data_IF_260855081627
#
_entry.id   IF_260855081627
#
_cell.length_a   1.000
_cell.length_b   1.000
_cell.length_c   1.000
_cell.angle_alpha   90.00
_cell.angle_beta   90.00
_cell.angle_gamma   90.00
#
_symmetry.space_group_name_H-M   'P 1'
#
loop_
_entity.id
_entity.type
_entity.pdbx_description
1 polymer ?
#
# COMPACT_ATOMS: atom_id res chain seq x y z
N UNK A 1 49.40 16.16 -36.38
CA UNK A 1 51.02 15.51 -37.12
C UNK A 1 51.65 16.59 -36.56
N UNK A 2 52.94 16.89 -35.94
CA UNK A 2 54.20 17.40 -35.60
C UNK A 2 54.18 18.27 -36.75
N UNK A 3 54.49 19.17 -36.51
CA UNK A 3 54.70 20.55 -37.50
C UNK A 3 56.37 20.89 -37.31
N UNK A 4 57.13 19.98 -38.62
CA UNK A 4 58.40 19.80 -38.22
C UNK A 4 59.32 21.09 -38.53
N UNK A 5 58.40 22.03 -39.33
CA UNK A 5 59.33 23.44 -39.54
C UNK A 5 59.28 24.19 -38.24
N UNK A 6 58.23 23.70 -37.33
CA UNK A 6 58.21 24.68 -35.74
C UNK A 6 58.89 23.99 -35.08
N UNK A 7 59.12 23.21 -34.65
CA UNK A 7 60.12 22.24 -34.15
C UNK A 7 61.27 22.33 -34.47
N UNK A 8 61.77 22.67 -35.96
CA UNK A 8 63.48 22.90 -36.32
C UNK A 8 63.65 24.64 -35.76
N UNK A 9 62.72 24.98 -36.22
CA UNK A 9 62.86 26.58 -35.83
C UNK A 9 62.90 26.74 -34.50
N UNK A 10 61.95 25.84 -33.10
CA UNK A 10 62.67 26.11 -31.67
C UNK A 10 63.57 25.05 -31.43
N UNK A 11 64.46 24.38 -31.81
CA UNK A 11 65.35 23.45 -31.56
C UNK A 11 66.42 24.60 -32.05
N UNK A 12 66.23 25.48 -32.78
CA UNK A 12 66.76 26.01 -33.13
C UNK A 12 67.65 27.52 -32.44
N UNK A 13 66.23 27.66 -32.23
CA UNK A 13 66.35 29.14 -31.24
C UNK A 13 67.02 28.71 -29.57
N UNK A 14 66.57 27.80 -29.13
CA UNK A 14 66.50 27.05 -27.72
C UNK A 14 67.66 26.30 -27.27
N UNK A 15 68.78 26.12 -28.20
CA UNK A 15 69.69 24.86 -27.97
C UNK A 15 70.56 25.41 -28.77
N UNK A 16 70.60 26.31 -30.16
CA UNK A 16 71.38 26.59 -31.20
C UNK A 16 72.00 25.56 -31.90
N UNK A 17 71.00 24.65 -32.14
CA UNK A 17 71.59 23.39 -33.70
C UNK A 17 70.45 23.63 -34.17
N UNK A 18 71.47 23.41 -35.46
CA UNK A 18 70.53 23.43 -37.00
C UNK A 18 70.24 21.60 -37.18
N UNK A 19 68.69 21.76 -37.07
CA UNK A 19 68.52 20.36 -37.82
C UNK A 19 68.36 19.84 -39.00
N UNK A 20 69.16 19.17 -39.82
CA UNK A 20 69.16 18.86 -41.20
C UNK A 20 67.89 18.29 -41.42
N UNK A 21 67.70 17.84 -43.10
CA UNK A 21 66.55 16.52 -43.11
C UNK A 21 66.85 15.33 -42.81
N UNK A 22 68.18 15.02 -43.45
CA UNK A 22 68.72 13.86 -42.40
C UNK A 22 68.87 13.76 -40.83
N UNK A 23 68.51 15.01 -40.04
CA UNK A 23 69.13 14.52 -38.30
C UNK A 23 68.46 13.35 -37.55
N UNK A 24 68.90 12.95 -37.09
CA UNK A 24 68.43 11.43 -36.11
C UNK A 24 67.55 11.96 -35.03
N UNK A 25 67.40 13.41 -34.71
CA UNK A 25 66.34 13.62 -33.59
C UNK A 25 65.43 13.85 -34.54
N UNK A 26 65.13 14.07 -36.16
CA UNK A 26 63.91 14.29 -36.70
C UNK A 26 63.57 13.14 -37.00
N UNK A 27 64.30 11.92 -36.86
CA UNK A 27 63.62 10.87 -37.53
C UNK A 27 63.25 10.07 -36.19
N UNK A 28 63.97 10.23 -34.95
CA UNK A 28 63.32 9.78 -33.81
C UNK A 28 61.85 10.53 -33.26
N UNK A 29 61.47 11.82 -33.53
CA UNK A 29 60.40 12.68 -33.30
C UNK A 29 59.19 12.05 -34.17
N UNK A 30 59.81 11.72 -35.85
CA UNK A 30 58.73 10.94 -36.84
C UNK A 30 58.77 9.44 -35.93
N UNK A 31 59.53 9.09 -35.99
CA UNK A 31 58.97 7.46 -35.28
C UNK A 31 57.70 7.85 -33.95
N UNK A 32 58.50 8.81 -33.29
CA UNK A 32 57.10 9.00 -31.89
C UNK A 32 56.23 9.64 -32.73
N UNK A 33 56.16 10.17 -33.61
CA UNK A 33 54.64 10.75 -33.81
C UNK A 33 53.72 9.70 -34.46
N UNK A 34 54.38 8.72 -35.52
CA UNK A 34 54.01 7.84 -35.61
C UNK A 34 53.28 6.75 -35.19
N UNK A 35 54.18 6.46 -34.04
CA UNK A 35 53.96 5.00 -32.71
C UNK A 35 52.85 5.60 -31.80
N UNK A 36 52.69 7.10 -31.28
CA UNK A 36 51.97 7.49 -30.98
C UNK A 36 50.75 7.89 -31.45
N UNK A 37 50.49 8.57 -32.28
CA UNK A 37 49.59 8.43 -34.04
C UNK A 37 48.75 7.08 -33.44
N UNK A 38 49.45 5.88 -33.65
CA UNK A 38 49.17 4.60 -33.96
C UNK A 38 48.60 4.09 -32.71
N UNK A 39 49.09 4.24 -31.62
CA UNK A 39 48.29 4.52 -30.00
C UNK A 39 46.99 5.05 -29.93
N UNK A 40 46.64 6.05 -30.27
CA UNK A 40 45.60 6.94 -30.55
C UNK A 40 44.66 6.55 -31.28
N UNK A 41 44.51 5.90 -32.30
CA UNK A 41 44.02 5.60 -33.46
C UNK A 41 43.59 4.35 -32.59
N UNK A 42 44.14 3.35 -32.17
CA UNK A 42 43.51 1.85 -31.41
C UNK A 42 43.18 2.21 -30.12
N UNK A 43 43.10 3.60 -29.01
CA UNK A 43 42.39 4.07 -27.92
C UNK A 43 41.25 4.58 -28.53
N UNK A 44 41.34 5.20 -29.43
CA UNK A 44 40.01 5.69 -30.03
C UNK A 44 38.75 4.62 -30.71
N UNK A 45 39.32 3.36 -31.10
CA UNK A 45 38.17 2.55 -32.11
C UNK A 45 38.18 1.67 -30.57
N UNK A 46 38.81 1.27 -29.83
CA UNK A 46 38.51 0.53 -28.69
C UNK A 46 37.07 1.37 -27.81
N UNK A 47 37.65 3.17 -27.11
CA UNK A 47 36.05 3.63 -26.67
C UNK A 47 35.15 3.86 -27.37
N UNK A 48 34.84 3.85 -28.91
CA UNK A 48 34.05 3.78 -29.49
C UNK A 48 33.32 2.53 -29.51
N UNK A 49 34.21 1.08 -29.30
CA UNK A 49 33.50 -0.03 -28.91
C UNK A 49 33.35 -0.05 -27.33
N UNK A 50 33.87 0.08 -26.70
CA UNK A 50 33.28 0.35 -25.45
C UNK A 50 31.86 1.04 -25.06
N UNK A 51 32.13 2.47 -25.88
CA UNK A 51 30.54 3.44 -25.77
C UNK A 51 29.49 2.37 -26.53
N UNK A 52 29.63 1.85 -27.47
CA UNK A 52 28.80 0.79 -28.32
C UNK A 52 28.08 -0.27 -27.14
N UNK A 53 29.36 -1.11 -26.78
CA UNK A 53 28.57 -1.80 -25.74
C UNK A 53 27.81 -1.14 -24.24
N UNK A 54 28.45 -0.03 -24.09
CA UNK A 54 27.60 0.43 -22.77
C UNK A 54 26.38 0.79 -23.39
N UNK A 55 26.11 1.36 -24.40
CA UNK A 55 25.34 1.55 -24.60
C UNK A 55 23.64 0.29 -24.65
N UNK A 56 24.52 -0.69 -24.73
CA UNK A 56 23.89 -1.85 -25.57
C UNK A 56 23.34 -2.22 -24.25
N UNK A 57 24.14 -1.98 -23.24
CA UNK A 57 24.21 -2.92 -21.50
C UNK A 57 23.08 -2.08 -20.83
N UNK A 58 22.93 -0.84 -20.91
CA UNK A 58 21.67 0.16 -20.75
C UNK A 58 20.54 0.31 -21.11
N UNK A 59 20.73 -0.08 -22.47
CA UNK A 59 19.04 -0.82 -23.03
C UNK A 59 19.07 -1.69 -22.19
N UNK A 60 20.02 -2.81 -22.26
CA UNK A 60 19.31 -4.07 -21.56
C UNK A 60 18.55 -3.63 -20.25
N UNK A 61 19.74 -3.06 -19.28
CA UNK A 61 19.23 -2.75 -17.99
C UNK A 61 17.87 -1.79 -17.78
N UNK A 62 17.64 -1.15 -18.52
CA UNK A 62 16.27 -0.16 -18.83
C UNK A 62 14.97 -1.30 -19.19
N UNK A 63 15.51 -2.57 -20.04
CA UNK A 63 14.54 -3.42 -20.15
C UNK A 63 14.34 -4.57 -18.81
N UNK A 64 15.21 -4.91 -18.14
CA UNK A 64 15.38 -5.89 -17.01
C UNK A 64 14.74 -4.76 -15.65
N UNK A 65 14.98 -3.65 -15.96
CA UNK A 65 14.12 -2.45 -14.76
C UNK A 65 13.03 -1.95 -15.41
N UNK A 66 12.46 -1.98 -16.50
CA UNK A 66 11.08 -2.21 -16.79
C UNK A 66 10.20 -3.38 -15.99
N UNK A 67 11.02 -4.80 -16.61
CA UNK A 67 10.21 -6.01 -16.52
C UNK A 67 10.28 -6.65 -14.50
N UNK A 68 11.45 -5.76 -13.96
CA UNK A 68 11.23 -5.87 -12.54
C UNK A 68 10.09 -5.26 -11.65
N UNK A 69 9.81 -4.10 -12.06
CA UNK A 69 9.27 -2.85 -11.81
C UNK A 69 8.10 -3.44 -11.90
N UNK A 70 7.86 -3.82 -13.37
CA UNK A 70 5.93 -4.87 -13.65
C UNK A 70 6.02 -5.63 -12.47
N UNK A 71 6.98 -6.84 -12.78
CA UNK A 71 6.42 -7.47 -11.46
C UNK A 71 6.17 -7.12 -10.56
N UNK A 72 7.10 -6.22 -9.49
CA UNK A 72 6.66 -5.53 -8.03
C UNK A 72 5.21 -4.87 -7.97
N UNK A 73 5.18 -4.53 -9.10
CA UNK A 73 3.84 -3.75 -9.18
C UNK A 73 2.75 -4.59 -8.99
N UNK A 74 2.51 -5.44 -9.84
CA UNK A 74 1.10 -6.34 -9.87
C UNK A 74 1.72 -7.44 -8.40
N UNK A 75 2.55 -7.93 -8.05
CA UNK A 75 2.73 -8.90 -7.03
C UNK A 75 2.67 -7.80 -5.63
N UNK A 76 2.80 -6.91 -5.82
CA UNK A 76 1.98 -5.80 -4.70
C UNK A 76 0.30 -5.52 -5.13
N UNK A 77 0.01 -5.32 -6.17
CA UNK A 77 -1.25 -5.32 -6.77
C UNK A 77 -1.98 -6.38 -5.94
N UNK A 78 -1.32 -7.74 -5.97
CA UNK A 78 -2.36 -8.96 -5.83
C UNK A 78 -2.40 -8.92 -4.18
N UNK A 79 -1.22 -8.99 -3.50
CA UNK A 79 -1.36 -8.74 -2.67
C UNK A 79 -2.05 -7.94 -1.58
N UNK A 80 -2.39 -6.64 -2.06
CA UNK A 80 -3.26 -5.74 -1.43
C UNK A 80 -4.08 -5.89 -1.77
N UNK A 81 -4.87 -6.48 -2.97
CA UNK A 81 -6.20 -7.26 -3.82
C UNK A 81 -6.63 -8.73 -2.31
N UNK A 82 -5.26 -9.58 -2.39
CA UNK A 82 -5.76 -10.42 -1.03
C UNK A 82 -5.68 -9.65 0.57
N UNK A 83 -5.16 -8.90 0.54
CA UNK A 83 -5.58 -8.46 2.09
C UNK A 83 -7.47 -7.79 2.23
N UNK A 84 -7.38 -6.81 1.20
CA UNK A 84 -9.12 -6.08 0.93
C UNK A 84 -9.70 -7.43 1.11
N UNK A 85 -9.29 -8.48 0.41
CA UNK A 85 -10.61 -9.18 0.20
C UNK A 85 -10.51 -10.08 1.69
N UNK A 86 -9.46 -10.15 2.48
CA UNK A 86 -9.44 -10.97 3.53
C UNK A 86 -10.05 -9.64 4.40
N UNK A 87 -9.94 -8.82 4.62
CA UNK A 87 -10.31 -7.73 5.50
C UNK A 87 -11.88 -7.81 5.33
N UNK A 88 -12.67 -7.52 3.62
CA UNK A 88 -14.08 -7.48 3.27
C UNK A 88 -14.66 -8.41 4.03
N UNK A 89 -13.92 -10.00 3.97
CA UNK A 89 -14.42 -11.57 4.54
C UNK A 89 -14.62 -11.25 5.83
N UNK A 90 -13.48 -10.70 6.79
CA UNK A 90 -14.22 -10.54 8.15
C UNK A 90 -14.98 -10.03 8.32
N UNK A 91 -14.99 -8.44 7.97
CA UNK A 91 -16.04 -7.55 8.34
C UNK A 91 -16.98 -7.98 8.06
N UNK A 92 -17.49 -8.75 7.10
CA UNK A 92 -18.63 -9.70 6.55
C UNK A 92 -19.20 -10.95 7.46
N UNK A 93 -18.23 -11.61 7.94
CA UNK A 93 -18.20 -12.06 9.06
C UNK A 93 -18.30 -11.53 10.12
N UNK A 94 -17.87 -10.48 10.81
CA UNK A 94 -18.21 -9.88 11.98
C UNK A 94 -19.60 -8.94 11.76
N UNK A 95 -19.68 -8.23 10.75
CA UNK A 95 -21.45 -7.50 10.57
C UNK A 95 -22.80 -8.75 10.97
N UNK A 96 -22.76 -10.20 9.91
CA UNK A 96 -23.68 -11.10 9.74
C UNK A 96 -23.70 -12.16 11.57
N UNK A 97 -21.95 -11.96 12.58
CA UNK A 97 -22.63 -12.56 13.98
C UNK A 97 -23.15 -11.42 14.61
N UNK A 98 -23.21 -10.05 14.60
CA UNK A 98 -23.84 -8.59 15.37
C UNK A 98 -24.80 -9.05 14.97
N UNK A 99 -25.37 -9.01 13.96
CA UNK A 99 -26.92 -8.77 12.85
C UNK A 99 -28.01 -10.22 14.04
N UNK A 100 -26.94 -11.34 13.83
CA UNK A 100 -27.92 -12.28 14.54
C UNK A 100 -27.91 -12.40 15.75
N UNK A 101 -26.99 -11.47 16.51
CA UNK A 101 -27.02 -11.16 18.09
C UNK A 101 -28.23 -9.77 18.16
N UNK A 102 -28.38 -8.82 17.36
CA UNK A 102 -29.11 -7.93 17.60
C UNK A 102 -30.51 -8.36 17.06
N UNK A 103 -30.78 -9.26 16.02
CA UNK A 103 -32.15 -10.06 16.12
C UNK A 103 -32.30 -10.57 17.07
N UNK A 104 -31.55 -11.97 17.49
CA UNK A 104 -31.77 -12.48 19.29
C UNK A 104 -32.04 -11.75 20.42
N UNK A 105 -31.59 -10.45 20.21
CA UNK A 105 -32.06 -9.45 21.21
C UNK A 105 -33.28 -8.81 21.10
N UNK A 106 -33.22 -8.55 20.26
CA UNK A 106 -34.98 -7.70 19.64
C UNK A 106 -36.05 -8.96 19.97
N UNK A 107 -35.27 -10.19 19.48
CA UNK A 107 -37.00 -11.63 19.75
C UNK A 107 -36.83 -11.60 21.33
N UNK A 108 -35.83 -11.70 21.90
CA UNK A 108 -35.88 -11.56 23.73
C UNK A 108 -36.54 -10.55 24.23
N UNK A 109 -36.46 -9.36 23.13
CA UNK A 109 -37.70 -8.26 23.84
C UNK A 109 -38.49 -8.50 23.97
N UNK A 110 -38.82 -8.72 22.76
CA UNK A 110 -40.65 -9.02 21.96
C UNK A 110 -40.97 -10.01 22.81
N UNK A 111 -40.68 -10.90 23.22
CA UNK A 111 -41.05 -12.14 24.12
C UNK A 111 -41.26 -11.74 25.71
N UNK A 112 -40.31 -10.59 25.89
CA UNK A 112 -40.53 -10.19 27.42
C UNK A 112 -41.69 -9.14 27.22
N UNK A 113 -42.02 -8.33 26.31
CA UNK A 113 -42.86 -7.35 26.20
C UNK A 113 -44.14 -7.85 26.05
N UNK A 114 -44.26 -9.37 25.58
CA UNK A 114 -45.83 -10.00 25.51
C UNK A 114 -45.99 -10.63 26.67
N UNK A 115 -45.13 -11.05 27.10
CA UNK A 115 -45.23 -11.67 28.27
C UNK A 115 -45.78 -10.77 29.28
N UNK A 116 -45.53 -9.31 29.51
CA UNK A 116 -45.39 -8.69 30.86
C UNK A 116 -46.78 -8.13 30.05
N UNK A 117 -47.37 -7.75 28.66
CA UNK A 117 -48.50 -7.92 28.58
C UNK A 117 -49.78 -9.05 28.99
N UNK A 118 -49.20 -10.03 28.95
CA UNK A 118 -50.16 -11.12 29.30
C UNK A 118 -50.31 -11.17 31.01
N UNK A 119 -48.88 -11.25 31.72
CA UNK A 119 -49.45 -11.15 32.76
C UNK A 119 -49.92 -9.37 33.70
N UNK A 120 -49.53 -8.58 32.71
CA UNK A 120 -50.81 -7.16 32.77
C UNK A 120 -52.23 -7.49 32.70
N UNK A 121 -52.48 -8.46 31.67
CA UNK A 121 -54.02 -8.60 31.60
C UNK A 121 -54.15 -9.74 32.22
N UNK A 122 -53.79 -10.58 32.72
CA UNK A 122 -53.72 -11.50 34.17
C UNK A 122 -54.39 -10.25 35.18
N UNK A 123 -53.79 -9.76 35.72
CA UNK A 123 -53.72 -9.03 37.02
C UNK A 123 -54.62 -7.81 36.61
N UNK A 124 -55.28 -7.84 35.89
CA UNK A 124 -56.58 -7.07 35.49
C UNK A 124 -57.66 -8.05 35.89
N UNK A 125 -57.70 -9.46 35.38
CA UNK A 125 -59.01 -9.69 35.31
C UNK A 125 -59.02 -10.72 36.95
N UNK A 126 -57.85 -10.96 37.71
CA UNK A 126 -57.76 -10.88 38.93
C UNK A 126 -58.34 -9.50 39.77
N UNK A 127 -57.65 -8.74 39.71
CA UNK A 127 -58.00 -7.18 39.95
C UNK A 127 -59.88 -7.14 39.94
N UNK A 128 -59.95 -7.36 38.88
CA UNK A 128 -61.62 -6.85 38.70
C UNK A 128 -62.43 -8.44 39.50
N UNK A 129 -61.89 -9.46 39.69
CA UNK A 129 -62.59 -10.00 40.17
C UNK A 129 -62.24 -10.33 42.02
N UNK A 130 -61.46 -10.04 42.02
CA UNK A 130 -60.94 -9.04 43.81
C UNK A 130 -61.87 -8.10 44.05
N UNK A 131 -62.13 -6.62 43.07
CA UNK A 131 -62.93 -5.89 43.60
C UNK A 131 -64.73 -6.27 43.95
N UNK A 132 -65.00 -6.93 42.84
CA UNK A 132 -66.64 -7.21 42.97
C UNK A 132 -66.78 -8.56 44.30
N UNK A 133 -65.50 -8.95 45.05
CA UNK A 133 -65.90 -9.91 45.99
C UNK A 133 -65.41 -8.89 47.23
N UNK A 134 -64.47 -8.08 46.82
CA UNK A 134 -64.69 -6.79 47.97
C UNK A 134 -65.97 -6.18 48.25
N UNK A 135 -66.58 -5.67 46.85
CA UNK A 135 -68.05 -5.20 47.26
C UNK A 135 -68.89 -5.43 47.87
N UNK A 136 -69.18 -7.09 47.22
CA UNK A 136 -69.73 -7.96 48.31
C UNK A 136 -69.53 -7.84 49.67
N UNK A 137 -68.85 -8.19 50.19
CA UNK A 137 -68.35 -8.15 51.50
C UNK A 137 -68.67 -6.76 51.96
N UNK A 138 -68.43 -6.03 51.61
CA UNK A 138 -68.57 -4.75 52.38
C UNK A 138 -70.39 -4.10 52.33
N UNK A 139 -71.27 -4.60 51.32
CA UNK A 139 -72.45 -4.67 51.22
C UNK A 139 -72.99 -6.11 52.15
N UNK A 140 -72.37 -7.07 52.70
CA UNK A 140 -72.70 -7.60 53.68
C UNK A 140 -72.54 -6.95 55.20
N UNK A 141 -71.12 -6.36 55.24
CA UNK A 141 -71.16 -5.69 56.25
C UNK A 141 -72.09 -4.43 56.47
N UNK A 142 -72.39 -3.99 56.13
CA UNK A 142 -73.14 -2.55 55.64
C UNK A 142 -74.82 -3.37 56.63
N UNK A 143 -74.88 -4.61 55.37
CA UNK A 143 -76.24 -5.13 56.32
C UNK A 143 -76.22 -5.56 57.73
N UNK A 144 -74.98 -5.91 58.13
CA UNK A 144 -74.95 -6.50 59.74
C UNK A 144 -74.76 -4.86 60.58
N UNK A 145 -74.18 -4.05 60.34
CA UNK A 145 -74.22 -2.83 60.68
C UNK A 145 -75.71 -2.41 61.18
N UNK A 146 -76.57 -2.08 60.17
CA UNK A 146 -77.62 -1.53 59.55
C UNK A 146 -78.67 -2.56 60.70
N UNK A 147 -78.42 -3.72 60.87
CA UNK A 147 -79.60 -4.66 61.68
C UNK A 147 -79.20 -4.42 63.05
N UNK A 148 -77.77 -4.09 63.58
CA UNK A 148 -77.30 -4.11 64.60
C UNK A 148 -77.78 -2.63 65.47
N UNK A 149 -77.60 -1.77 64.47
CA UNK A 149 -78.58 -0.11 65.08
C UNK A 149 -80.18 0.03 65.25
N UNK A 150 -80.96 -1.16 64.32
CA UNK A 150 -82.51 -1.16 64.40
C UNK A 150 -82.68 -2.11 65.93
N UNK A 151 -81.73 -1.86 66.86
CA UNK A 151 -82.40 -3.30 67.56
C UNK A 151 -81.67 -2.58 69.12
#
# INVERSE_FOLDING_TARGET
MIDFDELRKTVAIKHNVLLGPDDPILVTVTLHDLVLGRYVEVLTAQNEGHQKALAAALQEHVEQSKATAGRVITDAADYVSGQVRQAVTAALTEAGAQLRQDVAEARAASREASAGVQTAKAARTTAIAASAIAALCALVALAAVVVVLLK
#
